data_IF_383103790385
#
_entry.id   IF_383103790385
#
_cell.length_a   1.000
_cell.length_b   1.000
_cell.length_c   1.000
_cell.angle_alpha   90.00
_cell.angle_beta   90.00
_cell.angle_gamma   90.00
#
_symmetry.space_group_name_H-M   'P 1'
#
loop_
_entity.id
_entity.type
_entity.pdbx_description
1 polymer ?
#
# COMPACT_ATOMS: atom_id res chain seq x y z
N UNK A 1 -0.47 3.30 21.83
CA UNK A 1 -1.60 4.23 21.80
C UNK A 1 -1.89 4.29 20.02
N UNK A 2 -3.28 4.18 19.25
CA UNK A 2 -3.27 3.77 17.62
C UNK A 2 -3.48 5.27 17.35
N UNK A 3 -2.66 6.04 16.48
CA UNK A 3 -2.90 6.97 15.53
C UNK A 3 -3.80 7.27 14.82
N UNK A 4 -4.79 7.44 15.11
CA UNK A 4 -6.68 7.98 14.35
C UNK A 4 -6.07 8.51 13.63
N UNK A 5 -5.82 8.40 11.99
CA UNK A 5 -5.55 9.55 11.06
C UNK A 5 -6.69 9.90 10.62
N UNK A 6 -7.33 11.20 10.98
CA UNK A 6 -8.38 11.24 10.44
C UNK A 6 -7.84 12.28 8.99
N UNK A 7 -9.13 11.67 7.67
CA UNK A 7 -9.00 12.19 6.63
C UNK A 7 -9.23 14.12 6.93
N UNK A 8 -8.03 15.01 6.79
CA UNK A 8 -8.58 15.87 7.01
C UNK A 8 -9.29 16.43 5.72
N UNK A 9 -10.48 16.90 5.87
CA UNK A 9 -11.27 17.52 4.97
C UNK A 9 -11.10 19.41 5.47
N UNK A 10 -10.57 19.75 4.54
CA UNK A 10 -10.02 21.27 4.53
C UNK A 10 -11.66 22.49 4.76
N UNK A 11 -12.32 22.50 5.99
CA UNK A 11 -13.31 23.20 5.40
C UNK A 11 -12.78 24.95 5.94
N UNK A 12 -13.14 25.81 4.70
CA UNK A 12 -12.89 26.71 5.17
C UNK A 12 -13.31 27.41 3.45
N UNK A 13 -14.41 28.09 3.39
CA UNK A 13 -15.02 29.15 2.63
C UNK A 13 -15.38 28.86 1.16
N UNK A 14 -16.62 28.10 1.36
CA UNK A 14 -16.95 27.78 -0.12
C UNK A 14 -16.74 26.55 -1.30
N UNK A 15 -15.48 26.14 -0.99
CA UNK A 15 -15.52 25.20 -2.13
C UNK A 15 -14.51 23.53 -1.48
N UNK A 16 -15.54 22.74 -2.11
CA UNK A 16 -15.00 21.20 -1.42
C UNK A 16 -13.89 20.86 -2.14
N UNK A 17 -13.08 19.87 -1.20
CA UNK A 17 -11.88 19.35 -2.04
C UNK A 17 -12.39 17.50 -1.72
N UNK A 18 -12.34 16.84 -2.92
CA UNK A 18 -12.43 15.45 -3.30
C UNK A 18 -10.85 14.55 -2.13
N UNK A 19 -10.66 14.16 -0.97
CA UNK A 19 -9.69 13.49 -0.81
C UNK A 19 -9.79 12.13 -1.23
N UNK A 20 -9.28 11.69 -1.69
CA UNK A 20 -8.87 10.09 -2.59
C UNK A 20 -8.25 9.56 -1.10
N UNK A 21 -9.39 8.93 0.24
CA UNK A 21 -8.98 7.90 1.41
C UNK A 21 -9.31 6.48 0.89
N UNK A 22 -7.82 6.62 1.55
CA UNK A 22 -7.62 4.74 1.89
C UNK A 22 -8.83 3.88 2.49
N UNK A 23 -9.15 3.06 1.74
CA UNK A 23 -10.13 1.84 2.23
C UNK A 23 -10.48 2.46 3.95
N UNK A 24 -11.88 2.77 4.25
CA UNK A 24 -12.33 2.56 5.61
C UNK A 24 -12.34 1.11 6.20
N UNK A 25 -12.01 0.66 6.96
CA UNK A 25 -12.35 -0.32 7.86
C UNK A 25 -13.77 -0.74 7.73
N UNK A 26 -13.78 -2.05 7.27
CA UNK A 26 -15.45 -2.82 7.26
C UNK A 26 -16.23 -2.28 8.60
N UNK A 27 -17.06 -1.60 9.17
CA UNK A 27 -18.12 -0.90 10.18
C UNK A 27 -18.29 0.29 10.86
N UNK A 28 -17.02 1.18 10.02
CA UNK A 28 -16.93 2.31 10.68
C UNK A 28 -17.14 3.24 9.55
N UNK A 29 -18.66 3.82 9.58
CA UNK A 29 -19.20 4.77 9.32
C UNK A 29 -18.96 5.92 9.95
N UNK A 30 -18.66 6.78 9.58
CA UNK A 30 -18.10 8.05 10.33
C UNK A 30 -18.71 9.28 9.46
N UNK A 31 -19.68 9.92 10.32
CA UNK A 31 -20.26 11.10 9.99
C UNK A 31 -19.17 11.51 11.30
N UNK A 32 -18.25 12.78 9.78
CA UNK A 32 -17.85 13.67 10.81
C UNK A 32 -18.30 14.84 10.04
N UNK A 33 -19.11 16.29 10.76
CA UNK A 33 -19.32 17.33 10.29
C UNK A 33 -19.57 17.59 8.59
N UNK A 34 -20.58 17.66 8.07
CA UNK A 34 -20.71 18.08 6.87
C UNK A 34 -19.79 17.54 5.71
N UNK A 35 -19.50 16.22 5.89
CA UNK A 35 -18.44 15.57 5.08
C UNK A 35 -18.97 14.67 4.40
N UNK A 36 -19.24 14.39 2.98
CA UNK A 36 -19.90 12.85 2.57
C UNK A 36 -18.56 12.31 2.35
N UNK A 37 -18.72 10.89 3.36
CA UNK A 37 -17.61 9.83 3.16
C UNK A 37 -18.38 8.68 2.30
N UNK A 38 -18.46 8.41 1.20
CA UNK A 38 -18.63 7.21 0.38
C UNK A 38 -17.07 6.61 0.34
N UNK A 39 -17.33 5.16 0.57
CA UNK A 39 -16.96 3.81 0.38
C UNK A 39 -17.31 2.46 -0.66
N UNK A 40 -15.70 2.48 -1.60
CA UNK A 40 -15.65 2.02 -2.85
C UNK A 40 -14.78 1.17 -3.48
N UNK A 41 -14.93 0.58 -4.20
CA UNK A 41 -13.62 0.72 -5.58
C UNK A 41 -14.28 1.50 -6.86
N UNK A 42 -13.95 2.51 -6.74
CA UNK A 42 -14.64 3.23 -8.28
C UNK A 42 -13.49 3.46 -8.66
N UNK A 43 -13.73 2.98 -10.29
CA UNK A 43 -13.20 3.41 -10.96
C UNK A 43 -12.66 4.83 -11.76
N UNK A 44 -12.35 5.44 -12.70
CA UNK A 44 -12.47 6.78 -13.35
C UNK A 44 -13.92 7.47 -13.20
N UNK A 45 -14.80 6.92 -13.90
CA UNK A 45 -16.16 7.38 -14.26
C UNK A 45 -16.97 7.25 -12.67
N UNK A 46 -16.48 6.74 -11.96
CA UNK A 46 -17.51 6.50 -10.29
C UNK A 46 -16.83 7.76 -9.86
N UNK A 47 -15.31 8.23 -9.94
CA UNK A 47 -14.77 9.01 -9.88
C UNK A 47 -15.13 10.19 -10.00
N UNK A 48 -14.95 10.38 -11.54
CA UNK A 48 -15.70 11.46 -12.20
C UNK A 48 -17.50 12.11 -11.73
N UNK A 49 -18.17 11.26 -11.51
CA UNK A 49 -19.31 11.46 -11.42
C UNK A 49 -19.20 11.93 -9.45
N UNK A 50 -18.56 11.35 -8.47
CA UNK A 50 -18.53 11.55 -7.07
C UNK A 50 -17.87 13.01 -7.03
N UNK A 51 -17.05 13.17 -7.97
CA UNK A 51 -16.22 15.13 -8.17
C UNK A 51 -17.61 15.94 -7.96
N UNK A 52 -17.94 15.29 -9.83
CA UNK A 52 -19.01 15.92 -10.04
C UNK A 52 -20.16 16.69 -9.37
N UNK A 53 -20.75 15.71 -9.04
CA UNK A 53 -22.18 15.17 -7.84
C UNK A 53 -21.98 15.98 -6.31
N UNK A 54 -20.29 15.83 -5.92
CA UNK A 54 -19.95 16.76 -4.85
C UNK A 54 -19.80 18.34 -5.00
N UNK A 55 -19.45 19.03 -6.31
CA UNK A 55 -18.83 20.30 -6.76
C UNK A 55 -17.58 20.64 -6.21
N UNK A 56 -17.11 19.85 -5.88
CA UNK A 56 -15.51 19.66 -5.97
C UNK A 56 -14.34 20.16 -6.82
N UNK A 57 -13.15 21.15 -5.71
CA UNK A 57 -12.77 22.13 -7.22
C UNK A 57 -10.78 21.32 -7.07
N UNK A 58 -10.67 20.21 -6.48
CA UNK A 58 -9.20 19.92 -6.61
C UNK A 58 -9.69 18.21 -6.05
N UNK A 59 -9.03 17.23 -6.72
CA UNK A 59 -8.80 15.95 -5.91
C UNK A 59 -7.24 15.62 -5.30
N UNK A 60 -7.70 15.29 -3.95
CA UNK A 60 -5.90 15.42 -3.17
C UNK A 60 -5.93 13.52 -3.23
N UNK A 61 -5.20 12.87 -3.84
CA UNK A 61 -4.44 11.29 -4.26
C UNK A 61 -3.88 11.05 -3.14
N UNK A 62 -4.46 10.24 -2.08
CA UNK A 62 -3.31 9.95 -0.59
C UNK A 62 -3.54 8.35 -0.64
N UNK A 63 -3.91 7.93 -1.90
CA UNK A 63 -3.65 6.26 -2.12
C UNK A 63 -2.51 5.70 -1.54
N UNK A 64 -2.46 4.45 -1.42
CA UNK A 64 -1.18 4.26 -0.72
C UNK A 64 -0.08 3.96 -2.01
N UNK A 65 1.28 4.31 -2.11
CA UNK A 65 2.31 4.46 -3.05
C UNK A 65 2.04 3.53 -4.37
N UNK A 66 1.86 1.66 -3.59
CA UNK A 66 1.82 0.82 -4.49
C UNK A 66 0.90 0.45 -5.81
N UNK A 67 -0.35 1.63 -5.36
CA UNK A 67 -1.98 1.60 -5.53
C UNK A 67 -2.18 2.28 -7.05
N UNK A 68 -0.92 2.20 -8.20
CA UNK A 68 -1.02 2.86 -10.04
C UNK A 68 -2.32 2.65 -10.43
N UNK A 69 -3.12 1.73 -10.11
CA UNK A 69 -4.60 2.12 -10.56
C UNK A 69 -5.26 2.72 -10.26
N UNK A 70 -5.49 3.27 -9.01
CA UNK A 70 -6.07 3.79 -7.65
C UNK A 70 -5.11 5.62 -8.82
N UNK A 71 -4.30 5.74 -8.75
CA UNK A 71 -3.36 6.74 -9.18
C UNK A 71 -3.68 6.99 -10.27
N UNK A 72 -3.78 6.38 -11.20
CA UNK A 72 -4.46 7.15 -13.01
C UNK A 72 -5.51 6.78 -13.38
N UNK A 73 -6.65 6.44 -12.32
CA UNK A 73 -7.93 6.40 -12.07
C UNK A 73 -8.42 7.83 -11.63
N UNK A 74 -7.59 8.58 -10.25
CA UNK A 74 -7.92 9.98 -9.84
C UNK A 74 -7.68 10.86 -10.69
N UNK A 75 -5.76 10.48 -11.41
CA UNK A 75 -5.80 11.41 -12.13
C UNK A 75 -6.48 11.61 -13.87
N UNK A 76 -6.97 10.49 -14.14
CA UNK A 76 -7.94 10.84 -15.46
C UNK A 76 -8.98 11.34 -15.05
N UNK A 77 -9.52 11.26 -14.24
CA UNK A 77 -11.10 12.08 -13.19
C UNK A 77 -10.71 13.70 -13.30
N UNK A 78 -9.22 13.83 -12.48
CA UNK A 78 -8.90 15.36 -12.21
C UNK A 78 -8.79 16.22 -13.56
N UNK A 79 -8.12 15.47 -14.93
CA UNK A 79 -7.54 15.85 -16.40
C UNK A 79 -9.05 16.01 -16.58
N UNK A 80 -10.25 14.71 -16.92
CA UNK A 80 -11.73 15.06 -17.43
C UNK A 80 -12.82 16.11 -16.88
N UNK A 81 -12.20 16.65 -15.58
CA UNK A 81 -12.63 17.48 -14.93
C UNK A 81 -11.97 19.08 -15.21
N UNK A 82 -11.14 19.27 -15.61
CA UNK A 82 -10.09 20.53 -15.53
C UNK A 82 -9.64 20.56 -14.08
N UNK A 83 -9.69 19.83 -13.06
CA UNK A 83 -9.21 20.38 -11.54
C UNK A 83 -7.88 19.70 -11.49
N UNK A 84 -7.10 20.75 -10.46
CA UNK A 84 -6.15 20.46 -9.81
C UNK A 84 -5.83 18.74 -9.05
N UNK A 85 -5.11 18.14 -9.83
CA UNK A 85 -4.60 17.14 -8.90
C UNK A 85 -3.16 17.64 -8.09
N UNK A 86 -3.87 16.63 -7.06
CA UNK A 86 -2.41 16.63 -5.34
C UNK A 86 -2.20 15.60 -5.26
N UNK A 87 -1.07 15.28 -5.31
CA UNK A 87 -0.72 13.71 -4.77
C UNK A 87 -0.30 14.23 -3.08
N UNK A 88 -0.47 13.28 -2.31
CA UNK A 88 -0.10 12.97 -1.04
C UNK A 88 1.23 11.96 -0.97
N UNK A 89 2.10 12.24 -0.95
CA UNK A 89 3.35 10.86 -0.56
C UNK A 89 3.98 10.44 0.05
N UNK A 90 3.76 9.89 1.06
CA UNK A 90 4.79 9.29 2.36
C UNK A 90 6.02 9.59 2.00
N UNK A 91 6.77 9.94 2.57
CA UNK A 91 8.33 9.90 2.64
C UNK A 91 8.76 8.57 2.36
N UNK A 92 9.66 8.14 1.65
CA UNK A 92 10.11 6.71 1.45
C UNK A 92 11.37 7.02 2.42
N UNK A 93 11.28 5.32 3.22
CA UNK A 93 12.02 4.78 3.90
C UNK A 93 13.92 4.70 3.39
N UNK A 94 14.02 5.51 3.84
CA UNK A 94 16.33 5.15 3.60
C UNK A 94 16.64 3.75 4.42
N UNK A 95 17.27 2.91 3.78
CA UNK A 95 17.21 2.26 4.34
C UNK A 95 19.20 1.91 4.38
N UNK A 96 20.13 1.84 5.87
CA UNK A 96 21.29 1.53 5.59
C UNK A 96 21.69 0.22 4.58
N UNK A 97 22.60 0.78 3.49
CA UNK A 97 23.37 -0.78 2.50
C UNK A 97 23.47 -2.27 3.76
N UNK A 98 22.76 -2.85 3.47
CA UNK A 98 22.89 -4.13 4.46
C UNK A 98 23.27 -5.80 3.64
N UNK A 99 24.13 -6.75 3.86
CA UNK A 99 24.28 -7.86 2.55
C UNK A 99 23.27 -8.70 2.31
N UNK A 100 22.76 -8.56 3.46
CA UNK A 100 21.19 -9.40 3.06
C UNK A 100 19.86 -9.01 2.46
N UNK A 101 19.93 -7.07 2.73
CA UNK A 101 18.57 -6.31 1.74
C UNK A 101 19.20 -6.31 0.69
N UNK A 102 18.06 -6.68 -0.17
CA UNK A 102 17.85 -6.95 -1.66
C UNK A 102 16.61 -5.81 -1.95
N UNK A 103 17.19 -4.93 -2.57
CA UNK A 103 15.72 -3.68 -3.29
C UNK A 103 15.93 -3.99 -4.24
N UNK A 104 15.08 -4.28 -5.03
CA UNK A 104 14.01 -4.83 -6.45
C UNK A 104 12.94 -3.33 -6.87
N UNK A 105 13.03 -3.40 -7.81
CA UNK A 105 12.16 -2.38 -8.42
C UNK A 105 10.69 -2.66 -9.25
N UNK A 106 10.28 -4.25 -9.01
CA UNK A 106 8.94 -5.13 -10.06
C UNK A 106 9.02 -6.56 -8.71
N UNK A 107 7.93 -6.77 -9.04
CA UNK A 107 7.18 -7.97 -7.99
C UNK A 107 7.98 -8.64 -8.87
N UNK A 108 7.95 -9.09 -10.12
CA UNK A 108 8.67 -9.94 -11.31
C UNK A 108 10.00 -10.22 -10.50
N UNK A 109 10.96 -9.41 -10.34
CA UNK A 109 12.31 -8.93 -9.98
C UNK A 109 12.46 -10.03 -9.10
N UNK A 110 11.59 -9.48 -7.66
CA UNK A 110 11.36 -10.52 -6.51
C UNK A 110 11.19 -11.66 -6.63
N UNK A 111 9.99 -11.77 -7.23
CA UNK A 111 9.93 -13.77 -7.74
C UNK A 111 11.44 -14.39 -7.83
N UNK A 112 11.81 -13.86 -8.93
CA UNK A 112 13.35 -14.32 -9.63
C UNK A 112 14.21 -13.98 -8.17
N UNK A 113 14.78 -13.21 -7.81
CA UNK A 113 15.75 -13.28 -6.28
C UNK A 113 15.35 -14.27 -5.49
N UNK A 114 13.82 -14.11 -5.41
CA UNK A 114 13.19 -15.51 -4.22
C UNK A 114 13.75 -16.61 -5.19
N UNK A 115 13.48 -16.97 -5.97
CA UNK A 115 13.70 -18.54 -6.84
C UNK A 115 15.23 -18.51 -6.66
N UNK A 116 16.42 -18.10 -6.79
CA UNK A 116 17.50 -17.47 -6.72
C UNK A 116 18.31 -18.05 -5.20
N UNK A 117 17.42 -17.83 -4.28
CA UNK A 117 17.65 -17.83 -2.77
C UNK A 117 17.50 -19.15 -2.80
N UNK A 118 16.29 -19.27 -2.86
CA UNK A 118 15.85 -20.91 -2.37
C UNK A 118 15.05 -20.99 -0.87
N UNK A 119 14.58 -21.90 -0.37
CA UNK A 119 14.55 -21.96 1.02
C UNK A 119 13.08 -21.68 1.49
N UNK A 120 12.49 -21.49 2.52
CA UNK A 120 11.69 -21.01 3.20
C UNK A 120 11.17 -19.35 3.11
N UNK A 121 10.86 -19.22 1.78
CA UNK A 121 10.09 -17.67 1.72
C UNK A 121 8.93 -17.15 2.54
N UNK A 122 8.78 -16.49 2.87
CA UNK A 122 7.72 -15.91 3.40
C UNK A 122 7.15 -14.39 2.78
N UNK A 123 5.64 -14.13 2.10
CA UNK A 123 5.62 -12.87 1.36
C UNK A 123 4.57 -12.26 2.34
N UNK A 124 5.11 -10.83 2.08
CA UNK A 124 4.41 -10.42 2.98
C UNK A 124 3.48 -9.32 2.00
N UNK A 125 3.09 -9.15 0.77
CA UNK A 125 3.29 -8.17 -0.13
C UNK A 125 1.73 -7.97 -0.07
N UNK A 126 0.83 -8.96 0.14
CA UNK A 126 -0.22 -8.97 0.46
C UNK A 126 -1.41 -9.94 -0.94
N UNK A 127 -2.46 -10.29 -1.10
CA UNK A 127 -3.54 -11.32 -2.15
C UNK A 127 -2.97 -10.35 -3.25
N UNK A 128 -2.71 -9.35 -3.65
CA UNK A 128 -2.95 -8.91 -5.21
C UNK A 128 -2.19 -9.20 -5.82
N UNK A 129 -0.84 -9.45 -5.64
CA UNK A 129 0.25 -9.96 -6.21
C UNK A 129 0.95 -11.17 -5.90
N UNK A 130 -0.04 -12.50 -5.51
CA UNK A 130 0.45 -13.71 -5.06
C UNK A 130 0.09 -14.45 -5.86
N UNK A 131 -0.25 -14.39 -7.52
CA UNK A 131 0.06 -15.15 -8.86
C UNK A 131 1.12 -15.15 -8.65
N UNK A 132 2.05 -14.01 -9.06
CA UNK A 132 3.42 -13.81 -9.73
C UNK A 132 4.27 -14.51 -8.82
N UNK A 133 3.93 -14.72 -7.55
CA UNK A 133 4.77 -15.41 -6.83
C UNK A 133 4.74 -17.25 -6.90
N UNK A 134 3.62 -17.21 -6.37
CA UNK A 134 3.17 -18.80 -6.61
C UNK A 134 3.38 -19.30 -7.84
N UNK A 135 3.46 -18.39 -9.07
CA UNK A 135 3.98 -19.06 -10.27
C UNK A 135 5.14 -19.62 -10.71
N UNK A 136 6.40 -18.50 -10.06
CA UNK A 136 7.78 -18.82 -10.12
C UNK A 136 7.88 -19.49 -8.92
N UNK A 137 7.50 -19.72 -7.48
CA UNK A 137 8.09 -20.04 -6.49
C UNK A 137 7.35 -21.54 -6.44
N UNK A 138 6.47 -21.85 -6.94
CA UNK A 138 5.42 -23.58 -6.38
C UNK A 138 5.76 -24.49 -7.24
N UNK A 139 5.78 -25.42 -7.01
CA UNK A 139 6.15 -26.45 -7.77
C UNK A 139 8.08 -26.78 -7.76
N UNK A 140 8.88 -25.80 -7.13
CA UNK A 140 9.91 -26.03 -6.87
C UNK A 140 10.11 -26.93 -5.85
N UNK A 141 11.14 -27.95 -5.47
CA UNK A 141 11.11 -28.55 -4.17
C UNK A 141 11.70 -28.31 -3.07
N UNK A 142 12.84 -27.46 -3.60
CA UNK A 142 13.87 -26.31 -2.70
C UNK A 142 12.98 -25.57 -1.80
N UNK A 143 11.82 -25.15 -2.45
CA UNK A 143 11.38 -23.90 -1.86
C UNK A 143 9.90 -24.09 -1.07
N UNK A 144 9.86 -23.80 0.06
CA UNK A 144 8.36 -23.33 1.09
C UNK A 144 8.09 -22.15 0.57
N UNK A 145 6.90 -22.21 0.15
CA UNK A 145 6.30 -20.23 0.26
C UNK A 145 5.11 -20.41 1.39
N UNK A 146 5.37 -19.76 2.11
CA UNK A 146 4.47 -19.11 2.98
C UNK A 146 3.86 -17.96 2.95
N UNK A 147 2.46 -17.75 3.18
CA UNK A 147 2.16 -16.35 2.44
C UNK A 147 1.37 -15.78 4.02
N UNK A 148 2.05 -14.56 3.95
CA UNK A 148 1.03 -13.54 5.07
C UNK A 148 0.25 -12.12 4.42
N UNK A 149 -1.34 -12.56 4.92
CA UNK A 149 -2.18 -11.83 4.07
C UNK A 149 -3.58 -11.59 4.90
N UNK A 150 -4.23 -10.66 4.80
CA UNK A 150 -5.52 -10.10 5.26
C UNK A 150 -6.54 -11.43 5.22
N UNK A 151 -7.13 -11.76 6.29
CA UNK A 151 -8.24 -12.86 6.77
C UNK A 151 -9.50 -12.45 5.68
N UNK A 152 -9.95 -12.56 4.84
CA UNK A 152 -10.88 -11.85 3.67
C UNK A 152 -11.13 -13.18 2.45
N UNK A 153 -12.33 -13.46 2.59
CA UNK A 153 -12.47 -14.36 1.81
C UNK A 153 -12.12 -14.84 0.13
N UNK A 154 -11.61 -13.36 -0.48
CA UNK A 154 -11.13 -13.40 -1.48
C UNK A 154 -10.04 -13.81 -1.56
N UNK A 155 -9.01 -13.57 -0.69
CA UNK A 155 -7.69 -14.24 -0.45
C UNK A 155 -7.37 -15.82 -0.33
N UNK A 156 -8.31 -15.77 0.52
CA UNK A 156 -8.42 -17.75 0.89
C UNK A 156 -9.19 -18.22 -0.09
N UNK A 157 -9.98 -17.67 -1.03
CA UNK A 157 -9.86 -18.18 -2.25
C UNK A 157 -8.96 -18.94 -3.44
N UNK A 158 -7.94 -17.15 -3.20
CA UNK A 158 -7.12 -17.34 -4.57
C UNK A 158 -5.98 -18.36 -3.72
N UNK A 159 -5.79 -18.29 -2.16
CA UNK A 159 -4.71 -19.26 -1.90
C UNK A 159 -5.06 -20.69 -2.55
N UNK A 160 -6.42 -21.32 -2.06
CA UNK A 160 -6.67 -22.45 -2.73
C UNK A 160 -6.99 -22.59 -4.12
N UNK A 161 -7.31 -21.07 -5.03
CA UNK A 161 -6.94 -21.42 -6.47
C UNK A 161 -6.15 -21.70 -6.76
N UNK A 162 -4.60 -21.23 -5.94
CA UNK A 162 -3.26 -21.19 -6.30
C UNK A 162 -2.36 -22.59 -6.12
N UNK A 163 -3.08 -23.41 -4.94
CA UNK A 163 -2.37 -24.33 -4.62
C UNK A 163 -1.46 -23.93 -3.11
N UNK A 164 -2.10 -22.80 -2.39
CA UNK A 164 -1.13 -22.74 -1.23
C UNK A 164 -1.30 -23.94 -0.48
N UNK A 165 -0.41 -24.51 0.35
CA UNK A 165 -1.05 -25.48 0.99
C UNK A 165 -1.87 -24.61 2.60
N UNK A 166 -2.67 -25.26 3.46
CA UNK A 166 -2.87 -24.48 4.46
C UNK A 166 -2.57 -23.80 5.34
N UNK A 167 -1.45 -24.85 5.97
CA UNK A 167 -0.42 -24.98 6.88
C UNK A 167 0.85 -23.66 6.59
N UNK A 168 0.61 -23.09 5.18
CA UNK A 168 1.66 -22.01 4.65
C UNK A 168 0.86 -20.68 4.95
N UNK A 169 -0.59 -20.50 5.01
CA UNK A 169 -1.49 -19.32 5.03
C UNK A 169 -1.35 -18.98 6.53
N UNK A 170 -0.65 -17.51 6.74
CA UNK A 170 -0.83 -17.10 7.47
C UNK A 170 -2.22 -15.80 7.46
N UNK A 171 -3.25 -15.69 8.01
CA UNK A 171 -4.15 -15.02 8.07
C UNK A 171 -4.35 -14.12 8.73
N UNK A 172 -3.86 -12.77 8.68
CA UNK A 172 -3.81 -11.98 9.87
C UNK A 172 -3.95 -10.68 9.40
N UNK A 173 -4.30 -9.60 10.43
CA UNK A 173 -4.55 -8.00 10.16
C UNK A 173 -3.45 -7.56 11.36
N UNK A 174 -3.05 -6.77 10.79
CA UNK A 174 -1.52 -5.53 11.51
C UNK A 174 -2.24 -4.36 11.94
N UNK A 175 -1.71 -3.73 12.68
CA UNK A 175 -0.31 -3.68 13.09
C UNK A 175 0.88 -4.62 13.50
N UNK A 176 1.55 -5.29 12.84
CA UNK A 176 2.07 -6.38 13.77
C UNK A 176 3.53 -5.76 14.61
N UNK A 177 3.85 -6.27 16.21
CA UNK A 177 5.02 -5.55 16.70
C UNK A 177 6.12 -6.25 16.12
N UNK A 178 7.18 -6.46 16.47
CA UNK A 178 8.82 -7.07 16.27
C UNK A 178 8.83 -7.98 16.77
N UNK A 179 8.00 -8.53 17.92
CA UNK A 179 8.47 -9.44 18.58
C UNK A 179 7.26 -10.45 17.78
N UNK A 180 5.74 -10.45 17.58
CA UNK A 180 4.97 -11.20 16.65
C UNK A 180 5.87 -11.14 15.24
N UNK A 181 6.43 -10.48 14.28
CA UNK A 181 7.38 -11.09 13.43
C UNK A 181 8.15 -11.99 13.78
N UNK A 182 9.28 -11.83 14.84
CA UNK A 182 10.32 -12.27 15.07
C UNK A 182 9.49 -14.32 15.06
N UNK A 183 8.51 -13.95 15.97
CA UNK A 183 7.87 -15.56 16.19
C UNK A 183 7.31 -16.24 14.92
N UNK A 184 7.03 -15.13 14.24
CA UNK A 184 6.22 -15.92 12.95
C UNK A 184 7.46 -16.67 11.78
N UNK A 185 8.49 -15.31 11.96
CA UNK A 185 9.88 -16.22 10.95
C UNK A 185 10.22 -17.03 11.47
N UNK A 186 10.51 -17.33 13.64
CA UNK A 186 10.98 -18.99 13.55
C UNK A 186 9.78 -19.75 13.43
N UNK A 187 8.67 -19.31 14.10
CA UNK A 187 7.63 -20.88 13.41
C UNK A 187 7.53 -21.50 12.31
N UNK A 188 8.00 -20.24 10.93
CA UNK A 188 7.88 -20.78 9.50
C UNK A 188 9.71 -20.95 9.12
N UNK A 189 10.32 -20.94 9.71
CA UNK A 189 11.78 -21.30 9.71
C UNK A 189 12.34 -20.47 8.55
N UNK A 190 11.92 -18.97 8.57
CA UNK A 190 11.75 -18.10 7.36
C UNK A 190 13.39 -17.92 7.03
N UNK A 191 14.29 -17.74 6.12
CA UNK A 191 15.04 -17.47 5.33
C UNK A 191 15.00 -16.43 4.28
N UNK A 192 14.07 -16.37 3.48
CA UNK A 192 14.00 -15.35 2.87
C UNK A 192 12.63 -14.66 3.02
N UNK A 193 12.34 -13.49 2.84
CA UNK A 193 11.41 -12.73 3.62
C UNK A 193 11.27 -11.45 2.38
N UNK A 194 10.15 -11.63 1.92
CA UNK A 194 9.60 -10.54 0.42
C UNK A 194 8.13 -9.41 1.17
N UNK A 195 8.56 -8.53 0.81
CA UNK A 195 8.25 -7.13 1.19
C UNK A 195 8.14 -5.85 0.33
N UNK A 196 7.25 -4.81 0.45
CA UNK A 196 7.62 -3.86 -0.10
C UNK A 196 7.33 -2.66 0.32
N UNK A 197 7.83 -1.92 -0.53
CA UNK A 197 7.60 -0.18 0.73
C UNK A 197 6.27 0.18 0.88
N UNK A 198 6.09 0.50 1.90
CA UNK A 198 4.57 1.19 2.58
C UNK A 198 4.90 2.52 3.48
N UNK A 199 6.28 3.12 3.17
CA UNK A 199 6.29 4.56 3.50
C UNK A 199 6.80 4.46 4.99
N UNK A 200 6.90 5.44 5.89
CA UNK A 200 7.70 5.51 7.11
C UNK A 200 6.35 5.01 8.23
N UNK A 201 5.27 5.06 8.07
CA UNK A 201 4.16 4.62 8.89
C UNK A 201 3.65 3.47 8.74
N UNK A 202 4.31 2.64 8.12
CA UNK A 202 3.63 1.30 7.65
C UNK A 202 4.16 -0.13 8.32
N UNK A 203 4.78 -0.05 9.60
CA UNK A 203 5.44 -1.41 10.45
C UNK A 203 6.18 -1.85 9.38
N UNK A 204 6.43 -1.14 8.47
CA UNK A 204 7.82 -1.91 7.40
C UNK A 204 8.98 -2.05 8.31
N UNK A 205 9.27 -1.06 8.84
CA UNK A 205 10.78 -0.66 9.76
C UNK A 205 10.99 -2.04 11.04
N UNK A 206 9.82 -2.23 11.60
CA UNK A 206 9.99 -3.20 12.45
C UNK A 206 10.04 -5.07 12.03
N UNK A 207 10.07 -5.09 11.37
CA UNK A 207 9.66 -6.42 10.28
C UNK A 207 10.57 -6.43 9.33
N UNK A 208 11.35 -5.49 9.23
CA UNK A 208 12.60 -5.59 8.14
C UNK A 208 13.51 -5.80 8.79
N UNK A 209 13.53 -4.86 10.07
CA UNK A 209 14.81 -4.52 11.04
C UNK A 209 14.93 -6.28 11.78
N UNK A 210 13.50 -7.02 11.92
CA UNK A 210 13.09 -7.92 12.33
C UNK A 210 14.27 -9.17 12.09
N UNK A 211 13.75 -9.52 10.74
CA UNK A 211 14.12 -9.74 9.44
C UNK A 211 15.75 -10.07 9.62
N UNK A 212 16.14 -9.14 9.34
CA UNK A 212 17.31 -9.12 9.00
C UNK A 212 18.74 -8.66 10.20
N UNK A 213 18.06 -8.70 11.72
CA UNK A 213 18.51 -9.16 12.62
C UNK A 213 18.52 -10.61 13.10
N UNK A 214 17.88 -11.50 12.74
CA UNK A 214 17.82 -12.63 12.57
C UNK A 214 18.18 -13.26 11.53
N UNK A 215 18.86 -12.85 10.62
CA UNK A 215 20.11 -13.24 9.57
C UNK A 215 18.75 -13.88 8.24
N UNK A 216 17.66 -13.01 8.06
CA UNK A 216 16.74 -13.58 7.35
C UNK A 216 17.25 -12.35 5.87
N UNK A 217 17.32 -13.12 4.61
CA UNK A 217 17.28 -11.99 3.48
C UNK A 217 16.06 -11.52 3.42
N UNK A 218 16.01 -10.16 3.06
CA UNK A 218 14.99 -8.93 2.77
C UNK A 218 14.75 -8.95 1.38
N UNK A 219 13.59 -8.97 0.52
CA UNK A 219 13.62 -8.87 -0.58
C UNK A 219 13.05 -7.85 -0.41
N UNK A 220 13.41 -6.30 -0.72
CA UNK A 220 12.03 -5.27 -0.73
C UNK A 220 11.88 -5.00 -2.42
N UNK A 221 10.53 -4.79 -2.02
CA UNK A 221 10.31 -3.60 -3.60
C UNK A 221 9.67 -2.62 -2.83
N UNK A 222 10.94 -1.65 -4.20
CA UNK A 222 10.62 -0.24 -4.13
C UNK A 222 9.23 0.32 -4.76
N UNK A 223 9.06 1.53 -3.99
CA UNK A 223 8.19 2.23 -4.75
C UNK A 223 8.52 2.86 -6.21
N UNK A 224 7.83 2.45 -7.40
CA UNK A 224 8.20 2.92 -8.51
C UNK A 224 8.14 4.57 -8.82
N UNK A 225 9.21 4.77 -8.89
CA UNK A 225 9.70 6.54 -9.12
C UNK A 225 9.03 6.90 -10.01
N UNK A 226 8.04 7.75 -9.74
CA UNK A 226 7.46 8.89 -9.94
C UNK A 226 6.72 8.76 -11.29
N UNK A 227 5.80 8.47 -11.56
CA UNK A 227 4.70 8.57 -12.78
C UNK A 227 3.80 9.57 -12.58
N UNK A 228 4.31 10.39 -11.53
CA UNK A 228 3.90 11.69 -11.08
C UNK A 228 4.67 13.08 -11.69
N UNK A 229 5.63 12.63 -12.15
CA UNK A 229 6.50 13.99 -13.05
C UNK A 229 5.33 14.55 -14.33
N UNK A 230 5.01 15.35 -14.20
CA UNK A 230 4.07 16.19 -15.29
C UNK A 230 2.77 16.09 -14.58
N UNK A 231 2.35 15.78 -14.34
CA UNK A 231 0.23 15.35 -13.63
C UNK A 231 0.21 15.95 -12.57
N UNK A 232 1.07 16.63 -11.65
CA UNK A 232 0.29 17.67 -11.14
C UNK A 232 1.25 17.34 -9.79
N UNK A 233 1.02 18.32 -8.79
CA UNK A 233 1.82 18.78 -7.24
C UNK A 233 1.85 17.21 -6.61
N UNK A 234 3.09 17.05 -6.10
CA UNK A 234 3.15 15.96 -5.02
C UNK A 234 4.19 16.46 -4.08
N UNK A 235 3.14 15.83 -2.77
CA UNK A 235 3.59 16.83 -1.13
C UNK A 235 3.97 15.94 -0.15
N UNK A 236 4.38 15.46 0.57
CA UNK A 236 5.59 14.95 1.47
C UNK A 236 4.78 15.05 3.28
N UNK A 237 4.34 15.91 2.98
CA UNK A 237 3.26 16.65 4.46
C UNK A 237 1.69 16.80 4.17
N UNK A 238 0.65 16.95 5.34
CA UNK A 238 -0.40 17.54 5.35
C UNK A 238 -0.19 18.95 5.20
N UNK A 239 0.70 19.23 5.78
CA UNK A 239 0.74 21.00 6.14
C UNK A 239 1.23 21.28 4.78
N UNK A 240 2.08 20.96 3.87
CA UNK A 240 2.16 21.39 2.41
C UNK A 240 0.64 21.26 1.77
N UNK A 241 -0.24 20.03 1.88
CA UNK A 241 -0.90 20.25 1.13
C UNK A 241 -2.07 20.98 1.84
N UNK A 242 -2.45 21.43 3.13
CA UNK A 242 -3.27 22.14 3.26
C UNK A 242 -2.87 23.57 2.66
N UNK A 243 -1.70 24.19 2.61
CA UNK A 243 -1.53 25.40 2.59
C UNK A 243 -1.87 25.63 1.29
N UNK A 244 -1.02 24.39 0.31
CA UNK A 244 -1.69 24.15 -1.24
C UNK A 244 -3.09 24.44 -1.56
N UNK A 245 -3.83 23.74 -0.94
CA UNK A 245 -5.43 23.59 -0.86
C UNK A 245 -5.89 25.04 -0.63
N UNK A 246 -5.41 25.93 0.54
CA UNK A 246 -5.78 27.37 1.01
C UNK A 246 -4.90 28.39 0.11
N UNK A 247 -4.38 28.07 -0.83
CA UNK A 247 -4.17 29.08 -1.90
C UNK A 247 -4.75 28.90 -3.13
N UNK A 248 -5.22 28.02 -3.13
CA UNK A 248 -6.47 27.48 -4.25
C UNK A 248 -7.69 28.23 -4.22
N UNK A 249 -7.58 28.11 -2.54
CA UNK A 249 -9.37 28.82 -2.29
C UNK A 249 -9.51 30.42 -2.27
N UNK A 250 -7.83 30.96 -2.38
CA UNK A 250 -7.68 32.52 -2.56
C UNK A 250 -8.16 32.94 -3.54
N UNK A 251 -7.67 31.78 -4.54
CA UNK A 251 -8.12 32.81 -6.12
C UNK A 251 -9.96 32.38 -7.12
#
# INVERSE_FOLDING_TARGET
GGGRRRGAGVAGGGRRVLAGVVRPRAGERREAAGRATRAGRWGQQGRIACVRGLGCSAIIDASQPLAQEGHDHAMGAAEALGLPYLRYERPSLKYEPHPRLLVVSSYGEAARRAKQLKGSVMLTTGGKTLEIFAEALLGDPAIRLTVRLLPCLENMQKCHLLGIEQRNIIALQGPFSRELNEALYRQYGTQVMVTKESGAEGSLDEKVHAALDMGIYVILIARPQAFYKGHGRVYESFEEIVSAVTAFNKK
#
